data_IF_902813743059
#
_entry.id   IF_902813743059
#
_cell.length_a   1.000
_cell.length_b   1.000
_cell.length_c   1.000
_cell.angle_alpha   90.00
_cell.angle_beta   90.00
_cell.angle_gamma   90.00
#
_symmetry.space_group_name_H-M   'P 1'
#
loop_
_entity.id
_entity.type
_entity.pdbx_description
1 polymer ?
#
# COMPACT_ATOMS: atom_id res chain seq x y z
N UNK A 1 -2.10 52.53 21.83
CA UNK A 1 -1.20 51.60 21.61
C UNK A 1 -0.23 51.82 20.37
N UNK A 2 1.13 51.65 20.70
CA UNK A 2 2.11 52.01 19.74
C UNK A 2 2.50 51.42 18.95
N UNK A 3 2.92 52.37 17.37
CA UNK A 3 3.70 52.23 16.29
C UNK A 3 4.52 50.61 16.53
N UNK A 4 5.03 50.42 17.46
CA UNK A 4 6.17 49.42 17.49
C UNK A 4 5.59 48.22 18.47
N UNK A 5 4.49 48.68 19.21
CA UNK A 5 3.78 47.28 19.74
C UNK A 5 3.21 46.54 18.54
N UNK A 6 2.41 47.15 17.30
CA UNK A 6 1.80 46.89 16.19
C UNK A 6 2.51 46.04 15.28
N UNK A 7 3.64 46.66 15.09
CA UNK A 7 4.67 45.88 14.21
C UNK A 7 5.57 44.96 14.75
N UNK A 8 5.61 44.66 16.13
CA UNK A 8 6.06 43.71 16.81
C UNK A 8 4.95 42.51 16.93
N UNK A 9 3.47 42.55 16.84
CA UNK A 9 2.53 41.45 17.04
C UNK A 9 2.59 40.84 15.42
N UNK A 10 2.74 41.89 14.48
CA UNK A 10 2.37 41.72 13.22
C UNK A 10 4.05 40.78 12.81
N UNK A 11 5.01 41.19 13.12
CA UNK A 11 6.30 40.46 12.61
C UNK A 11 5.72 39.29 13.29
N UNK A 12 5.72 39.14 14.56
CA UNK A 12 5.66 37.47 15.52
C UNK A 12 4.32 36.64 14.55
N UNK A 13 3.06 36.84 13.72
CA UNK A 13 2.27 36.82 13.28
C UNK A 13 2.63 35.96 11.95
N UNK A 14 3.46 36.90 11.29
CA UNK A 14 4.22 36.76 10.02
C UNK A 14 5.18 35.76 10.27
N UNK A 15 5.75 35.49 11.00
CA UNK A 15 6.90 34.19 12.01
C UNK A 15 6.36 33.22 11.82
N UNK A 16 5.18 33.13 12.27
CA UNK A 16 4.20 32.14 12.80
C UNK A 16 3.87 31.12 11.71
N UNK A 17 3.30 32.06 10.82
CA UNK A 17 2.70 32.09 9.54
C UNK A 17 3.60 30.97 8.46
N UNK A 18 4.71 31.92 8.38
CA UNK A 18 5.84 31.13 7.87
C UNK A 18 6.34 29.79 8.25
N UNK A 19 6.70 29.56 9.80
CA UNK A 19 7.28 28.66 10.30
C UNK A 19 5.82 27.30 10.17
N UNK A 20 4.75 27.57 10.19
CA UNK A 20 3.75 26.91 9.72
C UNK A 20 3.82 26.29 8.33
N UNK A 21 3.53 26.74 7.14
CA UNK A 21 3.75 26.66 6.02
C UNK A 21 5.25 25.85 5.72
N UNK A 22 6.45 25.87 6.48
CA UNK A 22 7.31 25.62 6.32
C UNK A 22 7.44 23.69 7.09
N UNK A 23 6.79 23.77 8.50
CA UNK A 23 6.79 22.87 9.37
C UNK A 23 5.72 21.73 8.71
N UNK A 24 4.50 22.07 8.07
CA UNK A 24 3.74 21.13 7.84
C UNK A 24 4.30 19.79 6.83
N UNK A 25 4.72 20.49 5.35
CA UNK A 25 5.25 19.78 4.56
C UNK A 25 6.68 18.58 5.36
N UNK A 26 7.57 19.21 6.61
CA UNK A 26 8.35 18.81 6.92
C UNK A 26 7.68 17.65 7.73
N UNK A 27 6.63 17.99 8.81
CA UNK A 27 6.20 16.94 9.54
C UNK A 27 5.32 16.09 8.87
N UNK A 28 4.73 16.06 7.65
CA UNK A 28 3.91 15.25 6.53
C UNK A 28 5.07 14.61 6.05
N UNK A 29 6.52 14.87 5.34
CA UNK A 29 7.40 14.08 5.39
C UNK A 29 7.84 12.87 6.34
N UNK A 30 8.34 13.76 7.75
CA UNK A 30 8.66 12.80 9.16
C UNK A 30 7.82 11.64 9.46
N UNK A 31 6.25 11.91 9.49
CA UNK A 31 5.19 11.27 9.75
C UNK A 31 5.25 10.09 8.62
N UNK A 32 5.03 10.59 7.78
CA UNK A 32 5.50 9.66 6.71
C UNK A 32 6.41 8.54 6.54
N UNK A 33 7.65 9.38 6.73
CA UNK A 33 8.97 8.21 6.46
C UNK A 33 8.60 7.49 8.49
N UNK A 34 8.46 7.90 9.08
CA UNK A 34 8.16 7.07 10.09
C UNK A 34 7.39 5.72 10.43
N UNK A 35 6.32 6.23 10.12
CA UNK A 35 5.06 5.15 9.01
C UNK A 35 5.68 3.91 8.32
N UNK A 36 6.42 4.10 7.64
CA UNK A 36 7.31 3.47 6.61
C UNK A 36 8.19 3.25 7.37
N UNK A 37 8.24 2.90 8.35
CA UNK A 37 9.70 2.45 8.98
C UNK A 37 9.27 1.28 9.74
N UNK A 38 7.45 0.97 10.36
CA UNK A 38 7.52 0.12 11.18
C UNK A 38 6.39 -0.47 10.70
N UNK A 39 6.34 -0.34 9.39
CA UNK A 39 5.61 -1.58 8.13
C UNK A 39 6.48 -2.32 7.33
N UNK A 40 7.66 -2.61 7.56
CA UNK A 40 8.64 -3.61 7.28
C UNK A 40 9.05 -4.74 7.94
N UNK A 41 7.84 -5.78 7.31
CA UNK A 41 8.23 -6.82 7.40
C UNK A 41 9.45 -7.32 6.22
N UNK A 42 10.26 -8.61 6.91
CA UNK A 42 11.61 -8.88 6.53
C UNK A 42 11.80 -9.04 4.86
N UNK A 43 11.49 -8.34 4.27
CA UNK A 43 12.04 -9.10 2.29
C UNK A 43 12.01 -8.02 2.01
N UNK A 44 12.98 -7.56 1.18
CA UNK A 44 13.47 -6.71 -0.20
C UNK A 44 12.29 -6.36 -0.86
N UNK A 45 11.46 -6.90 -0.93
CA UNK A 45 10.18 -6.47 -2.15
C UNK A 45 9.24 -5.65 -1.05
N UNK A 46 8.93 -5.96 -0.29
CA UNK A 46 8.29 -4.53 0.54
C UNK A 46 9.14 -3.03 0.79
N UNK A 47 10.08 -3.43 1.02
CA UNK A 47 10.97 -2.15 0.87
C UNK A 47 10.82 -1.26 -0.56
N UNK A 48 11.05 -2.14 -1.45
CA UNK A 48 11.35 -1.41 -2.55
C UNK A 48 9.64 -1.05 -2.98
N UNK A 49 8.72 -1.92 -2.63
CA UNK A 49 7.17 -1.12 -3.10
C UNK A 49 6.53 -0.22 -2.17
N UNK A 50 7.19 -0.20 -0.75
CA UNK A 50 6.94 0.68 0.34
C UNK A 50 7.38 2.17 -0.21
N UNK A 51 8.78 2.60 -1.09
CA UNK A 51 9.07 3.55 -1.62
C UNK A 51 8.02 3.60 -2.44
N UNK A 52 6.87 2.81 -3.25
CA UNK A 52 6.41 3.92 -4.12
C UNK A 52 5.36 3.66 -3.64
N UNK A 53 4.58 3.51 -2.68
CA UNK A 53 3.73 3.96 -1.88
C UNK A 53 2.84 5.44 -2.03
N UNK A 54 3.67 6.28 -2.90
CA UNK A 54 3.20 7.70 -2.38
C UNK A 54 2.48 7.82 -3.83
N UNK A 55 3.09 6.59 -5.19
CA UNK A 55 2.41 7.07 -6.50
C UNK A 55 1.22 6.41 -6.94
N UNK A 56 0.02 7.14 -7.29
CA UNK A 56 -1.35 6.74 -7.97
C UNK A 56 -0.53 5.51 -9.20
N UNK A 57 -2.10 4.58 -8.91
CA UNK A 57 -1.83 3.75 -9.97
C UNK A 57 -1.69 3.84 -11.30
N UNK A 58 -1.54 4.76 -11.80
CA UNK A 58 -1.58 4.84 -13.42
C UNK A 58 -0.24 5.61 -13.80
N UNK A 59 0.87 5.80 -12.62
CA UNK A 59 2.27 6.15 -12.66
C UNK A 59 3.31 5.12 -12.02
N UNK A 60 2.48 4.01 -11.05
CA UNK A 60 2.91 2.84 -10.47
C UNK A 60 4.05 2.06 -11.10
N UNK A 61 3.74 1.59 -12.60
CA UNK A 61 4.29 0.87 -13.46
C UNK A 61 5.93 1.73 -14.07
N UNK A 62 5.48 3.08 -14.14
CA UNK A 62 6.74 4.00 -14.56
C UNK A 62 7.86 4.05 -13.54
N UNK A 63 6.96 3.90 -12.06
CA UNK A 63 8.04 3.95 -10.82
C UNK A 63 8.54 2.31 -10.46
N UNK A 64 7.64 1.92 -10.58
CA UNK A 64 8.60 0.44 -10.36
C UNK A 64 9.54 -0.31 -11.14
N UNK A 65 9.41 0.14 -13.05
CA UNK A 65 10.66 0.38 -13.21
C UNK A 65 11.79 1.05 -13.19
N UNK A 66 11.65 1.96 -12.90
CA UNK A 66 12.77 3.02 -12.45
C UNK A 66 13.40 2.19 -11.15
N UNK A 67 12.86 1.47 -10.16
CA UNK A 67 13.02 0.61 -9.08
C UNK A 67 13.53 -0.20 -9.51
N UNK A 68 13.76 -0.71 -10.67
CA UNK A 68 14.54 -2.34 -10.88
C UNK A 68 13.22 -3.09 -10.89
N UNK A 69 11.87 -3.08 -11.07
CA UNK A 69 10.88 -4.11 -11.14
C UNK A 69 10.34 -4.02 -12.66
N UNK A 70 10.35 -5.91 -13.30
CA UNK A 70 9.79 -5.81 -14.39
C UNK A 70 8.19 -6.07 -14.26
N UNK A 71 7.66 -6.15 -15.23
CA UNK A 71 6.11 -6.35 -15.48
C UNK A 71 5.93 -7.75 -15.70
N UNK A 72 5.13 -8.25 -15.09
CA UNK A 72 4.99 -9.95 -15.24
C UNK A 72 3.71 -10.35 -15.73
N UNK A 73 2.93 -10.78 -16.79
CA UNK A 73 1.85 -11.21 -17.49
C UNK A 73 1.72 -12.85 -16.42
N UNK A 74 2.59 -13.31 -16.09
CA UNK A 74 2.39 -14.87 -15.34
C UNK A 74 1.69 -14.21 -13.81
N UNK A 75 1.92 -12.84 -13.14
CA UNK A 75 1.24 -12.40 -11.65
C UNK A 75 -0.47 -12.43 -12.12
N UNK A 76 -0.83 -13.20 -11.33
CA UNK A 76 -2.28 -12.75 -11.05
C UNK A 76 -2.57 -12.72 -10.11
N UNK A 77 -4.27 -12.22 -9.38
CA UNK A 77 -4.76 -12.18 -8.16
C UNK A 77 -5.94 -11.32 -8.42
N UNK A 78 -6.73 -11.47 -7.42
CA UNK A 78 -8.13 -11.10 -6.98
C UNK A 78 -8.43 -10.29 -5.61
N UNK A 79 -8.33 -9.52 -5.06
CA UNK A 79 -9.25 -9.21 -3.65
C UNK A 79 -10.70 -9.45 -3.66
N UNK A 80 -10.91 -10.65 -2.51
CA UNK A 80 -12.31 -11.08 -2.95
C UNK A 80 -13.05 -10.29 -1.70
N UNK A 81 -12.58 -9.45 -0.53
CA UNK A 81 -13.23 -8.53 0.21
C UNK A 81 -11.86 -8.00 0.54
N UNK A 82 -12.33 -6.46 0.86
CA UNK A 82 -11.31 -5.16 1.74
C UNK A 82 -12.74 -4.76 2.89
N UNK A 83 -12.46 -4.65 4.08
CA UNK A 83 -13.45 -4.11 4.45
C UNK A 83 -12.81 -3.27 5.56
N UNK A 84 -12.73 -1.97 6.31
CA UNK A 84 -12.69 -1.45 7.11
C UNK A 84 -13.16 -1.91 8.13
N UNK A 85 -13.26 -2.58 9.55
CA UNK A 85 -13.81 -3.19 10.70
C UNK A 85 -14.04 -1.67 11.57
N UNK A 86 -15.41 -1.83 12.14
CA UNK A 86 -15.54 -0.89 13.31
C UNK A 86 -14.80 -0.24 13.95
N UNK A 87 -13.53 -0.76 14.25
CA UNK A 87 -12.21 -0.53 15.31
C UNK A 87 -11.32 0.43 14.06
N UNK A 88 -11.66 0.92 12.97
CA UNK A 88 -10.99 1.56 12.05
C UNK A 88 -9.77 0.47 11.44
N UNK A 89 -9.60 -1.02 11.83
CA UNK A 89 -8.80 -1.54 11.23
C UNK A 89 -9.11 -2.18 10.08
N UNK A 90 -8.37 -1.95 8.98
CA UNK A 90 -8.43 -2.88 7.67
C UNK A 90 -8.13 -4.59 7.64
N UNK A 91 -9.24 -5.13 7.38
CA UNK A 91 -9.71 -6.93 7.14
C UNK A 91 -9.09 -6.77 5.45
N UNK A 92 -8.47 -7.53 4.81
CA UNK A 92 -8.54 -8.05 3.65
C UNK A 92 -8.53 -9.46 3.14
N UNK A 93 -8.97 -10.28 2.19
CA UNK A 93 -8.77 -11.69 1.87
C UNK A 93 -9.10 -11.42 0.09
N UNK A 94 -8.47 -12.29 -0.11
CA UNK A 94 -8.36 -12.82 -1.55
C UNK A 94 -7.21 -13.84 -1.64
N UNK A 95 -6.72 -13.88 -3.48
CA UNK A 95 -6.20 -14.58 -3.31
C UNK A 95 -4.85 -14.01 -4.53
N UNK A 96 -3.79 -14.54 -4.59
CA UNK A 96 -2.61 -13.89 -5.86
C UNK A 96 -1.75 -15.20 -6.44
N UNK A 97 -1.12 -15.44 -7.46
CA UNK A 97 -0.19 -16.51 -7.84
C UNK A 97 0.59 -16.33 -8.41
N UNK A 98 1.97 -16.42 -9.06
CA UNK A 98 2.96 -16.80 -10.45
C UNK A 98 2.46 -18.02 -10.90
N UNK A 99 1.83 -17.77 -11.80
CA UNK A 99 1.55 -18.76 -12.95
C UNK A 99 2.49 -19.76 -13.73
N UNK A 100 3.64 -18.85 -13.49
CA UNK A 100 5.00 -19.50 -14.37
C UNK A 100 5.95 -20.49 -13.10
N UNK A 101 5.45 -19.65 -11.54
CA UNK A 101 6.42 -20.27 -10.77
C UNK A 101 5.02 -21.42 -10.01
N UNK A 102 5.26 -22.29 -9.79
CA UNK A 102 3.96 -22.77 -8.86
C UNK A 102 4.85 -23.11 -7.43
N UNK A 103 3.60 -22.65 -6.70
CA UNK A 103 4.04 -23.13 -4.55
C UNK A 103 4.70 -21.79 -4.39
N UNK A 104 4.88 -20.76 -4.86
CA UNK A 104 6.10 -19.93 -4.71
C UNK A 104 4.98 -19.04 -3.95
N UNK A 105 5.37 -18.26 -3.00
CA UNK A 105 4.46 -17.51 -2.28
C UNK A 105 4.79 -15.99 -2.74
N UNK A 106 3.71 -15.55 -3.30
CA UNK A 106 3.71 -13.86 -3.87
C UNK A 106 3.52 -13.37 -2.55
N UNK A 107 4.19 -11.57 -2.85
CA UNK A 107 3.54 -10.50 -1.54
C UNK A 107 2.59 -9.84 -2.55
N UNK A 108 1.19 -9.60 -1.83
CA UNK A 108 0.19 -8.86 -2.02
C UNK A 108 0.45 -7.27 -1.57
N UNK A 109 0.44 -6.54 -2.27
CA UNK A 109 0.61 -5.03 -1.65
C UNK A 109 -0.16 -4.03 -1.94
N UNK A 110 -0.85 -3.85 -0.80
CA UNK A 110 -2.28 -2.44 -1.28
C UNK A 110 -2.00 -1.40 -0.59
N UNK A 111 -1.93 -0.42 -1.75
CA UNK A 111 -1.24 0.79 -1.87
C UNK A 111 -2.48 1.71 -1.63
N UNK A 112 -2.47 2.48 -0.83
CA UNK A 112 -3.40 3.38 -0.61
C UNK A 112 -2.24 4.89 -0.74
N UNK A 113 -2.49 5.76 -2.16
CA UNK A 113 -1.56 6.74 -1.76
C UNK A 113 -1.90 7.60 -0.62
N UNK A 114 -0.14 8.11 -0.25
CA UNK A 114 -0.03 8.75 0.25
C UNK A 114 -0.92 8.88 1.99
N UNK A 115 -0.91 7.30 2.20
CA UNK A 115 -2.06 7.23 3.43
C UNK A 115 -1.36 6.07 4.07
N UNK A 116 -1.16 4.76 3.19
CA UNK A 116 -0.51 3.94 3.54
C UNK A 116 -0.17 2.72 2.66
N UNK A 117 0.95 1.60 3.13
CA UNK A 117 0.79 0.35 2.44
C UNK A 117 0.71 -0.88 3.52
N UNK A 118 -0.07 -1.68 2.67
CA UNK A 118 -0.22 -2.66 3.36
C UNK A 118 0.19 -3.85 2.73
N UNK A 119 1.34 -5.04 3.43
CA UNK A 119 1.61 -6.12 2.69
C UNK A 119 1.42 -7.26 3.03
N UNK A 120 0.64 -8.30 2.55
CA UNK A 120 0.10 -9.99 2.97
C UNK A 120 0.85 -10.90 1.75
N UNK A 121 1.18 -11.72 2.54
CA UNK A 121 1.69 -13.23 1.25
C UNK A 121 0.97 -14.18 1.57
N UNK A 122 1.05 -14.61 0.36
CA UNK A 122 -0.14 -15.52 -0.17
C UNK A 122 0.69 -16.92 0.61
N UNK A 123 -0.29 -17.38 1.54
CA UNK A 123 0.44 -18.73 2.56
C UNK A 123 -0.57 -19.94 2.56
N UNK A 124 -2.08 -19.44 2.06
CA UNK A 124 -2.96 -20.35 2.17
C UNK A 124 -3.19 -20.96 0.63
N UNK A 125 -3.96 -22.83 1.06
CA UNK A 125 -4.49 -23.02 -0.24
C UNK A 125 -5.56 -22.21 -0.54
N UNK A 126 -5.91 -22.73 -1.97
CA UNK A 126 -7.53 -22.12 -2.38
C UNK A 126 -7.59 -23.04 -4.15
N UNK A 127 -8.49 -24.07 -3.59
CA UNK A 127 -8.70 -25.52 -4.40
C UNK A 127 -9.68 -24.78 -5.14
N UNK A 128 -10.39 -23.69 -5.19
CA UNK A 128 -11.24 -23.01 -6.13
C UNK A 128 -10.40 -22.16 -6.95
N UNK A 129 -9.30 -21.44 -6.72
CA UNK A 129 -8.18 -20.81 -7.03
C UNK A 129 -7.46 -22.17 -8.50
N UNK A 130 -6.92 -23.27 -8.09
CA UNK A 130 -6.74 -24.00 -8.40
C UNK A 130 -7.16 -24.93 -9.49
N UNK A 131 -8.71 -24.82 -9.19
CA UNK A 131 -9.26 -25.89 -10.15
C UNK A 131 -10.04 -24.74 -11.68
N UNK A 132 -9.64 -23.36 -11.30
CA UNK A 132 -10.05 -22.56 -12.11
C UNK A 132 -8.80 -21.83 -12.76
N UNK A 133 -7.26 -22.09 -12.33
CA UNK A 133 -6.12 -21.84 -13.07
C UNK A 133 -5.87 -23.60 -13.84
N UNK A 134 -6.21 -24.50 -13.46
CA UNK A 134 -6.12 -25.96 -13.97
C UNK A 134 -5.09 -26.01 -13.73
N UNK A 135 -4.63 -26.10 -12.32
CA UNK A 135 -3.71 -26.66 -11.85
C UNK A 135 -3.45 -27.81 -10.28
N UNK A 136 -2.55 -28.82 -10.00
CA UNK A 136 -2.53 -29.47 -9.03
C UNK A 136 -3.27 -28.50 -7.88
N UNK A 137 -4.12 -28.99 -6.85
CA UNK A 137 -4.71 -28.52 -5.42
C UNK A 137 -3.62 -28.04 -4.57
N UNK A 138 -2.50 -28.92 -4.59
CA UNK A 138 -1.28 -28.79 -4.18
C UNK A 138 0.13 -27.62 -4.66
N UNK A 139 -0.62 -27.50 -5.64
CA UNK A 139 0.44 -26.49 -6.96
C UNK A 139 0.26 -25.61 -5.95
N UNK A 140 -0.28 -24.95 -5.58
CA UNK A 140 -0.22 -23.42 -5.02
C UNK A 140 -0.75 -22.89 -3.87
N UNK A 141 -0.18 -22.06 -3.34
CA UNK A 141 -0.77 -21.42 -2.06
C UNK A 141 -1.12 -20.22 -2.41
N UNK A 142 -2.22 -19.82 -3.05
CA UNK A 142 -2.40 -18.23 -3.60
C UNK A 142 -3.32 -17.71 -2.57
N UNK A 143 -4.05 -18.34 -1.75
CA UNK A 143 -4.68 -17.91 -0.31
C UNK A 143 -3.90 -16.89 0.28
N UNK A 144 -4.61 -15.29 0.51
CA UNK A 144 -3.90 -14.19 1.55
C UNK A 144 -5.43 -14.15 2.40
N UNK A 145 -5.40 -13.94 3.56
CA UNK A 145 -6.23 -13.48 4.39
C UNK A 145 -5.55 -12.15 5.39
N UNK A 146 -5.38 -11.01 5.96
CA UNK A 146 -5.23 -10.34 7.01
C UNK A 146 -6.08 -9.59 7.54
N UNK A 147 -5.90 -9.09 8.84
CA UNK A 147 -6.36 -8.15 9.37
C UNK A 147 -5.00 -7.18 9.78
N UNK A 148 -5.15 -6.19 9.39
CA UNK A 148 -3.82 -4.70 9.74
C UNK A 148 -4.02 -4.30 11.17
N UNK A 149 -3.21 -4.21 11.88
CA UNK A 149 -3.10 -3.76 13.38
C UNK A 149 -3.73 -2.49 13.12
N UNK A 150 -3.03 -1.43 12.59
CA UNK A 150 -3.39 -0.08 12.69
C UNK A 150 -4.33 0.15 11.87
N UNK A 151 -4.76 1.27 12.82
CA UNK A 151 -6.21 1.69 12.15
C UNK A 151 -6.07 2.78 11.02
N UNK A 152 -6.44 2.40 10.21
CA UNK A 152 -6.65 3.79 8.75
C UNK A 152 -7.94 4.41 8.82
N UNK A 153 -9.30 4.03 9.13
CA UNK A 153 -10.34 4.45 8.97
C UNK A 153 -11.16 4.93 7.24
N UNK A 154 -11.29 5.62 7.16
CA UNK A 154 -12.03 5.96 5.91
C UNK A 154 -10.89 7.03 5.37
N UNK A 155 -10.05 7.00 5.16
CA UNK A 155 -8.56 7.43 4.72
C UNK A 155 -8.45 6.91 3.39
N UNK A 156 -7.94 5.35 3.81
CA UNK A 156 -7.67 4.49 2.67
C UNK A 156 -8.82 4.37 1.86
N UNK A 157 -10.10 4.59 2.01
CA UNK A 157 -11.08 4.45 1.18
C UNK A 157 -10.78 5.64 0.42
N UNK A 158 -10.82 6.45 0.54
CA UNK A 158 -10.92 7.99 0.16
C UNK A 158 -9.78 8.53 -0.94
N UNK A 159 -8.66 7.55 -0.76
CA UNK A 159 -7.00 7.71 -1.63
C UNK A 159 -7.26 6.99 -2.80
N UNK A 160 -8.28 5.99 -2.96
CA UNK A 160 -8.42 5.48 -4.54
C UNK A 160 -7.25 4.29 -4.08
N UNK A 161 -7.49 3.56 -2.95
CA UNK A 161 -6.21 2.28 -3.27
C UNK A 161 -6.54 1.57 -4.44
N UNK A 162 -5.24 0.60 -4.75
CA UNK A 162 -5.05 -0.07 -5.73
C UNK A 162 -3.96 -1.10 -5.03
N UNK A 163 -4.33 -2.45 -5.88
CA UNK A 163 -3.58 -3.84 -5.50
C UNK A 163 -2.22 -4.39 -6.40
N UNK A 164 -1.26 -4.49 -6.05
CA UNK A 164 0.39 -4.63 -6.97
C UNK A 164 0.56 -6.66 -6.60
N UNK A 165 0.63 -7.54 -6.88
CA UNK A 165 1.29 -8.59 -6.42
C UNK A 165 3.03 -8.35 -7.05
N UNK A 166 3.60 -9.07 -6.31
CA UNK A 166 5.15 -9.03 -6.62
C UNK A 166 5.68 -10.20 -6.15
N UNK A 167 6.75 -11.17 -6.80
CA UNK A 167 7.23 -12.02 -6.85
C UNK A 167 8.36 -12.34 -6.08
N UNK A 168 9.34 -12.83 -5.68
CA UNK A 168 10.60 -12.90 -5.29
C UNK A 168 11.85 -12.45 -6.26
N UNK A 169 11.46 -12.55 -7.74
CA UNK A 169 12.46 -12.13 -8.75
C UNK A 169 11.47 -10.84 -9.38
N UNK A 170 11.70 -10.14 -8.42
CA UNK A 170 11.31 -8.58 -8.59
C UNK A 170 10.32 -8.15 -9.72
N UNK A 171 9.38 -9.33 -10.17
CA UNK A 171 8.11 -9.03 -10.96
C UNK A 171 6.98 -8.46 -10.28
N UNK A 172 6.16 -7.66 -11.09
CA UNK A 172 4.86 -7.22 -10.50
C UNK A 172 4.07 -7.46 -11.47
N UNK A 173 2.71 -7.23 -11.09
CA UNK A 173 1.44 -6.51 -11.73
C UNK A 173 0.11 -6.23 -11.14
N UNK A 174 -0.53 -5.34 -11.78
CA UNK A 174 -1.48 -4.53 -11.12
C UNK A 174 -2.74 -5.31 -10.87
N UNK A 175 -3.16 -6.53 -10.43
CA UNK A 175 -4.38 -6.94 -10.23
C UNK A 175 -5.75 -5.86 -9.72
N UNK A 176 -5.37 -5.20 -9.44
CA UNK A 176 -6.71 -4.45 -8.79
C UNK A 176 -6.24 -2.62 -9.10
N UNK A 177 -6.74 -2.15 -9.92
CA UNK A 177 -6.49 -1.10 -10.17
C UNK A 177 -6.87 0.09 -9.17
N UNK A 178 -8.33 -0.39 -8.82
CA UNK A 178 -9.28 0.29 -8.20
C UNK A 178 -9.74 -0.68 -7.38
N UNK A 179 -8.86 -0.66 -5.84
CA UNK A 179 -9.89 -1.67 -4.23
C UNK A 179 -10.83 -0.72 -4.11
N UNK A 180 -12.07 -1.48 -4.08
CA UNK A 180 -13.15 -1.09 -3.22
C UNK A 180 -13.07 -1.50 -2.05
N UNK A 181 -12.86 -0.41 -0.98
CA UNK A 181 -12.86 -0.77 0.32
C UNK A 181 -14.41 -0.72 1.53
N UNK A 182 -15.55 -1.49 1.80
CA UNK A 182 -16.36 -0.92 2.05
C UNK A 182 -16.03 -0.52 4.44
N UNK A 183 -17.25 -0.34 4.82
CA UNK A 183 -16.99 0.03 5.94
C UNK A 183 -16.98 1.86 6.18
N UNK A 184 -16.94 2.04 4.86
CA UNK A 184 -17.21 3.37 4.53
C UNK A 184 -18.22 3.95 3.80
#
# INVERSE_FOLDING_TARGET
>A
MSIRTVLAILAGAALACVWAVVSYPLVDYVDNALYWRRVRSDTDVAGVVGRLGNTPAFEFARAAAKAGLTRSEGLKGIVDAADVLPDGRLKVAGWAVDTRKGNRPVDVVIVAPKVAVFVVRTTSPRDDVADYLLFPADYIKAGFAATFDEPVGCAVTRAGAYVVVVNQDLQFDIVNPQLKINGC
#
